data_IF_565046629418
#
_entry.id   IF_565046629418
#
_cell.length_a   1.000
_cell.length_b   1.000
_cell.length_c   1.000
_cell.angle_alpha   90.00
_cell.angle_beta   90.00
_cell.angle_gamma   90.00
#
_symmetry.space_group_name_H-M   'P 1'
#
loop_
_entity.id
_entity.type
_entity.pdbx_description
1 polymer ?
#
# COMPACT_ATOMS: atom_id res chain seq x y z
N UNK A 1 4.79 34.37 6.07
CA UNK A 1 3.43 33.94 5.62
C UNK A 1 3.20 32.22 5.77
N UNK A 2 2.72 32.24 6.82
CA UNK A 2 2.42 30.68 7.72
C UNK A 2 1.68 30.13 6.46
N UNK A 3 2.02 29.05 5.27
CA UNK A 3 1.59 28.14 4.78
C UNK A 3 1.31 27.02 5.57
N UNK A 4 0.24 26.61 6.04
CA UNK A 4 -0.48 25.79 6.15
C UNK A 4 -0.37 24.36 5.05
N UNK A 5 0.21 23.55 5.15
CA UNK A 5 0.23 22.60 4.46
C UNK A 5 -1.32 22.05 3.98
N UNK A 6 -2.01 21.77 2.76
CA UNK A 6 -2.81 21.53 2.14
C UNK A 6 -3.63 20.38 2.91
N UNK A 7 -2.64 19.19 3.14
CA UNK A 7 -2.76 17.57 4.19
C UNK A 7 -3.26 18.27 5.91
N UNK A 8 -3.10 19.09 6.29
CA UNK A 8 -3.82 19.65 7.53
C UNK A 8 -4.89 20.08 7.35
N UNK A 9 -5.63 20.44 6.60
CA UNK A 9 -6.94 20.85 5.81
C UNK A 9 -8.23 19.52 7.27
N UNK A 10 -9.26 20.04 6.89
CA UNK A 10 -10.70 19.34 7.58
C UNK A 10 -10.49 18.17 7.12
N UNK A 11 -11.10 16.95 8.17
CA UNK A 11 -11.14 16.22 7.47
C UNK A 11 -12.40 15.95 6.80
N UNK A 12 -12.21 15.51 5.16
CA UNK A 12 -12.84 15.16 4.69
C UNK A 12 -12.86 13.57 3.81
N UNK A 13 -13.69 12.63 3.60
CA UNK A 13 -13.16 10.94 2.95
C UNK A 13 -12.31 11.45 1.92
N UNK A 14 -11.65 10.83 1.86
CA UNK A 14 -10.13 10.59 0.61
C UNK A 14 -10.99 10.35 -0.44
N UNK A 15 -11.12 10.61 -1.90
CA UNK A 15 -11.42 10.15 -2.96
C UNK A 15 -10.96 8.69 -3.32
N UNK A 16 -11.55 7.56 -3.44
CA UNK A 16 -11.10 6.33 -3.54
C UNK A 16 -10.29 6.37 -4.66
N UNK A 17 -10.15 7.08 -6.02
CA UNK A 17 -9.21 7.63 -6.94
C UNK A 17 -7.81 7.94 -6.09
N UNK A 18 -8.04 8.64 -5.43
CA UNK A 18 -6.62 9.10 -4.74
C UNK A 18 -5.74 8.41 -3.46
N UNK A 19 -6.53 7.31 -2.94
CA UNK A 19 -6.24 6.43 -2.32
C UNK A 19 -5.53 4.90 -3.56
N UNK A 20 -6.49 4.92 -4.48
CA UNK A 20 -5.56 3.78 -5.53
C UNK A 20 -4.15 4.63 -5.86
N UNK A 21 -3.92 5.75 -6.19
CA UNK A 21 -2.52 6.15 -6.54
C UNK A 21 -1.80 6.55 -5.32
N UNK A 22 -2.04 6.71 -3.98
CA UNK A 22 -1.56 6.59 -3.11
C UNK A 22 -0.43 5.34 -2.87
N UNK A 23 -1.67 3.96 -3.17
CA UNK A 23 -0.76 2.79 -3.31
C UNK A 23 -0.04 2.51 -4.30
N UNK A 24 -0.29 2.91 -5.52
CA UNK A 24 0.68 3.04 -6.77
C UNK A 24 0.81 1.53 -7.06
N UNK A 25 0.04 1.21 -7.87
CA UNK A 25 -0.13 -0.60 -8.37
C UNK A 25 0.77 -1.24 -8.96
N UNK A 26 1.25 0.13 -9.82
CA UNK A 26 2.37 -0.31 -10.89
C UNK A 26 3.80 -0.96 -10.04
N UNK A 27 3.80 -0.16 -8.94
CA UNK A 27 4.78 -0.91 -7.90
C UNK A 27 4.36 -2.70 -7.37
N UNK A 28 3.92 -3.16 -7.30
CA UNK A 28 3.11 -4.43 -6.69
C UNK A 28 3.82 -5.21 -7.64
N UNK A 29 4.06 -4.96 -9.08
CA UNK A 29 4.36 -6.09 -9.74
C UNK A 29 5.55 -6.61 -10.12
N UNK A 30 6.99 -5.95 -9.40
CA UNK A 30 7.79 -6.76 -8.42
C UNK A 30 7.68 -7.34 -7.64
N UNK A 31 7.08 -7.14 -6.04
CA UNK A 31 7.01 -8.10 -5.73
C UNK A 31 6.26 -9.43 -5.48
N UNK A 32 4.81 -9.08 -6.67
CA UNK A 32 4.49 -10.27 -7.05
C UNK A 32 5.36 -11.41 -7.94
N UNK A 33 5.98 -10.67 -8.85
CA UNK A 33 7.15 -11.44 -9.50
C UNK A 33 8.08 -12.32 -8.27
N UNK A 34 8.78 -11.65 -7.90
CA UNK A 34 9.37 -12.37 -6.59
C UNK A 34 8.62 -13.33 -5.71
N UNK A 35 7.48 -13.34 -5.10
CA UNK A 35 6.49 -14.23 -5.01
C UNK A 35 6.31 -15.46 -6.03
N UNK A 36 5.79 -15.09 -7.12
CA UNK A 36 5.41 -16.54 -8.42
C UNK A 36 7.11 -16.94 -8.53
N UNK A 37 8.23 -16.33 -8.79
CA UNK A 37 9.69 -17.04 -8.95
C UNK A 37 10.09 -18.07 -7.41
N UNK A 38 9.83 -17.59 -6.44
CA UNK A 38 9.84 -18.55 -5.27
C UNK A 38 8.91 -19.64 -5.40
N UNK A 39 7.69 -19.65 -5.43
CA UNK A 39 6.44 -20.68 -5.62
C UNK A 39 6.76 -21.87 -6.90
N UNK A 40 7.47 -20.95 -8.00
CA UNK A 40 8.07 -21.93 -8.58
C UNK A 40 8.73 -22.85 -8.18
N UNK A 41 10.17 -22.13 -7.59
CA UNK A 41 11.28 -22.65 -7.11
C UNK A 41 11.18 -23.15 -6.08
N UNK A 42 10.07 -23.92 -5.29
CA UNK A 42 9.54 -24.10 -3.91
C UNK A 42 9.63 -26.07 -4.52
N UNK A 43 9.04 -26.47 -5.76
CA UNK A 43 9.22 -27.48 -6.50
C UNK A 43 7.48 -28.11 -6.03
N UNK A 44 6.91 -27.12 -5.81
CA UNK A 44 5.48 -27.78 -5.03
C UNK A 44 4.59 -27.73 -6.56
N UNK A 45 3.26 -28.57 -6.97
CA UNK A 45 2.40 -28.91 -7.61
C UNK A 45 1.62 -27.49 -7.60
N UNK A 46 1.63 -26.20 -8.65
CA UNK A 46 1.07 -25.29 -8.54
C UNK A 46 -0.37 -25.68 -8.31
N UNK A 47 -0.61 -26.02 -8.97
CA UNK A 47 -2.48 -26.57 -9.51
C UNK A 47 -3.06 -27.46 -8.03
N UNK A 48 -2.32 -27.96 -6.99
CA UNK A 48 -2.87 -27.77 -5.98
C UNK A 48 -2.82 -26.94 -4.86
N UNK A 49 -2.27 -25.68 -5.17
CA UNK A 49 -1.63 -24.29 -4.23
C UNK A 49 -2.13 -23.68 -4.45
N UNK A 50 -3.49 -23.27 -5.53
CA UNK A 50 -4.17 -22.40 -6.06
C UNK A 50 -4.63 -21.29 -5.83
N UNK A 51 -5.16 -21.33 -4.75
CA UNK A 51 -5.39 -20.48 -3.28
C UNK A 51 -4.39 -20.17 -2.50
N UNK A 52 -3.54 -20.83 -2.30
CA UNK A 52 -2.23 -20.30 -1.55
C UNK A 52 -1.90 -19.22 -2.27
N UNK A 53 -1.53 -19.34 -4.09
CA UNK A 53 -0.59 -19.22 -4.77
C UNK A 53 -1.25 -17.67 -4.80
N UNK A 54 -2.73 -17.83 -5.35
CA UNK A 54 -3.39 -16.24 -5.59
C UNK A 54 -3.49 -15.48 -4.09
N UNK A 55 -3.41 -16.33 -2.81
CA UNK A 55 -3.62 -15.36 -1.46
C UNK A 55 -2.28 -14.41 -1.60
N UNK A 56 -1.25 -15.47 -1.44
CA UNK A 56 0.20 -14.96 -1.84
C UNK A 56 0.65 -13.80 -2.36
N UNK A 57 0.02 -13.99 -3.89
CA UNK A 57 0.47 -12.67 -4.68
C UNK A 57 -0.50 -11.05 -4.65
N UNK A 58 -1.51 -11.53 -4.00
CA UNK A 58 -2.53 -10.44 -3.13
C UNK A 58 -1.28 -9.62 -1.93
N UNK A 59 -1.06 -10.89 -1.60
CA UNK A 59 -0.50 -10.36 -0.33
C UNK A 59 0.63 -9.41 -0.54
N UNK A 60 1.71 -9.78 -1.22
CA UNK A 60 2.63 -9.42 -1.80
C UNK A 60 2.52 -8.13 -2.09
N UNK A 61 1.42 -7.97 -3.19
CA UNK A 61 1.73 -7.32 -4.15
C UNK A 61 0.53 -5.62 -3.50
N UNK A 62 -0.71 -5.98 -3.70
CA UNK A 62 -1.40 -5.09 -2.96
C UNK A 62 -1.96 -5.22 -1.67
N UNK A 63 -1.21 -5.70 -0.46
CA UNK A 63 -1.62 -5.59 0.53
C UNK A 63 -0.08 -4.77 1.38
N UNK A 64 0.62 -5.79 1.22
CA UNK A 64 2.38 -5.61 2.00
C UNK A 64 2.92 -4.48 1.25
N UNK A 65 2.91 -4.12 -0.12
CA UNK A 65 4.01 -3.20 -0.81
C UNK A 65 2.69 -1.84 -0.68
N UNK A 66 1.33 -1.97 -1.26
CA UNK A 66 0.66 -0.35 -0.40
C UNK A 66 0.60 -0.17 0.36
N UNK A 67 1.00 -0.82 1.66
CA UNK A 67 1.02 -0.62 2.86
C UNK A 67 2.36 0.22 2.89
N UNK A 68 3.29 0.10 2.57
CA UNK A 68 4.58 0.25 2.37
C UNK A 68 5.11 1.76 1.53
N UNK A 69 3.96 1.60 0.56
CA UNK A 69 3.70 3.16 -0.75
C UNK A 69 2.93 4.38 0.26
N UNK A 70 2.02 3.80 1.24
CA UNK A 70 0.83 4.27 1.82
C UNK A 70 2.16 4.84 3.08
N UNK A 71 2.61 4.02 4.07
CA UNK A 71 3.22 4.63 5.08
C UNK A 71 4.08 5.76 4.27
N UNK A 72 5.37 4.93 3.42
CA UNK A 72 6.58 6.20 2.64
C UNK A 72 5.77 7.47 2.36
N UNK A 73 4.95 7.48 1.86
CA UNK A 73 4.21 9.11 1.43
C UNK A 73 3.71 9.55 2.40
N UNK A 74 3.51 9.21 3.43
CA UNK A 74 2.75 9.80 4.87
C UNK A 74 4.09 10.04 5.71
N UNK A 75 5.07 9.25 5.54
CA UNK A 75 6.60 10.04 6.39
C UNK A 75 7.29 11.47 5.67
N UNK A 76 7.41 10.51 4.23
CA UNK A 76 7.54 11.99 3.39
C UNK A 76 6.67 13.37 2.57
N UNK A 77 5.64 13.04 3.68
CA UNK A 77 4.56 14.39 2.98
C UNK A 77 5.08 15.43 3.13
N UNK A 78 5.82 15.90 4.36
CA UNK A 78 6.71 17.37 4.19
C UNK A 78 7.72 17.33 2.61
N UNK A 79 8.40 16.52 2.81
CA UNK A 79 9.44 16.75 1.42
C UNK A 79 8.61 16.62 0.29
N UNK A 80 7.80 15.78 0.03
CA UNK A 80 6.94 15.66 -1.08
C UNK A 80 6.02 17.07 -1.00
N UNK A 81 5.59 17.52 -0.26
CA UNK A 81 5.27 19.51 -0.44
C UNK A 81 5.99 20.01 -0.87
N UNK A 82 7.06 20.04 -1.25
CA UNK A 82 8.04 20.73 -2.10
C UNK A 82 8.72 19.97 -3.29
N UNK A 83 9.19 18.96 -3.08
CA UNK A 83 9.34 17.93 -4.35
C UNK A 83 8.20 17.59 -5.32
N UNK A 84 6.92 17.20 -5.10
CA UNK A 84 5.92 16.53 -5.54
C UNK A 84 4.61 16.80 -5.11
N UNK A 85 4.53 18.43 -5.03
CA UNK A 85 2.91 19.13 -4.56
C UNK A 85 1.40 18.08 -4.95
N UNK A 86 1.81 17.67 -5.90
CA UNK A 86 0.32 16.93 -7.04
C UNK A 86 0.30 15.58 -6.12
N UNK A 87 1.18 15.25 -5.37
CA UNK A 87 0.94 13.84 -4.62
C UNK A 87 -0.42 13.76 -3.98
N UNK A 88 -1.12 12.49 -3.63
CA UNK A 88 -2.24 12.28 -2.83
C UNK A 88 -2.43 13.42 -1.57
N UNK A 89 -1.47 12.73 -0.63
CA UNK A 89 -1.34 13.32 0.23
C UNK A 89 -0.86 15.13 0.54
N UNK A 90 0.27 15.44 -0.10
CA UNK A 90 0.31 17.05 -0.27
C UNK A 90 -0.59 17.58 -0.21
N UNK A 91 -1.22 17.61 -1.71
CA UNK A 91 -2.18 18.28 -2.18
C UNK A 91 -3.45 18.12 -1.85
N UNK A 92 -3.57 17.83 -0.43
CA UNK A 92 -5.01 17.71 0.17
C UNK A 92 -6.05 16.76 0.07
N UNK A 93 -5.79 15.77 -1.22
CA UNK A 93 -6.95 15.04 -1.92
C UNK A 93 -7.12 13.55 -0.72
N UNK A 94 -5.78 13.27 -0.11
CA UNK A 94 -6.10 12.70 1.15
C UNK A 94 -5.37 13.35 2.29
N UNK A 95 -6.41 14.07 2.70
CA UNK A 95 -6.50 14.95 3.77
C UNK A 95 -6.39 14.41 5.33
N UNK A 96 -5.84 15.58 6.22
CA UNK A 96 -5.49 15.15 7.70
C UNK A 96 -4.95 14.05 7.65
N UNK A 97 -5.21 12.81 8.74
CA UNK A 97 -4.49 11.91 9.22
C UNK A 97 -4.56 10.34 7.93
N UNK A 98 -5.56 10.47 7.36
CA UNK A 98 -6.35 9.22 6.57
C UNK A 98 -4.86 8.80 5.78
N UNK A 99 -3.75 9.43 5.22
CA UNK A 99 -2.77 8.71 4.82
C UNK A 99 -2.08 7.34 5.78
N UNK A 100 -1.73 8.05 6.94
CA UNK A 100 -1.51 7.15 8.53
C UNK A 100 -2.96 6.33 8.34
N UNK A 101 -3.86 6.41 8.84
CA UNK A 101 -4.71 5.28 9.14
C UNK A 101 -4.80 4.71 8.27
N UNK A 102 -4.66 4.66 6.28
CA UNK A 102 -4.57 3.66 5.75
C UNK A 102 -3.59 2.60 5.80
N UNK A 103 -2.67 3.22 6.13
CA UNK A 103 -1.33 2.38 6.52
C UNK A 103 -1.49 1.90 7.34
N UNK A 104 -2.51 2.14 8.69
CA UNK A 104 -2.54 1.55 9.55
C UNK A 104 -3.81 0.16 9.38
N UNK A 105 -4.52 0.65 8.76
CA UNK A 105 -5.50 0.00 8.27
C UNK A 105 -5.23 -1.76 7.59
N UNK A 106 -4.33 -0.99 6.55
CA UNK A 106 -3.90 -1.96 5.40
C UNK A 106 -2.50 -2.59 5.67
N UNK A 107 -2.20 -2.70 6.69
CA UNK A 107 -0.86 -2.93 7.96
C UNK A 107 -1.85 -4.18 8.47
N UNK A 108 -2.48 -4.22 9.25
CA UNK A 108 -3.61 -4.98 9.68
C UNK A 108 -3.88 -6.04 9.06
N UNK A 109 -4.41 -5.68 8.09
CA UNK A 109 -5.36 -6.57 7.29
C UNK A 109 -4.11 -7.24 6.03
N UNK A 110 -2.51 -6.92 5.87
CA UNK A 110 -1.65 -7.49 5.37
C UNK A 110 -1.64 -8.66 6.73
N UNK A 111 -0.98 -8.41 7.72
CA UNK A 111 -1.09 -9.41 8.91
C UNK A 111 -2.11 -10.56 8.70
N UNK A 112 -3.65 -10.08 8.61
CA UNK A 112 -4.34 -11.03 9.08
C UNK A 112 -4.55 -11.79 7.73
N UNK A 113 -4.25 -11.54 6.86
CA UNK A 113 -4.02 -12.86 5.02
C UNK A 113 -2.87 -13.44 5.60
N UNK A 114 -1.85 -12.89 6.25
CA UNK A 114 -0.32 -13.22 6.33
C UNK A 114 -0.61 -14.66 7.43
N UNK A 115 -1.49 -14.39 8.60
CA UNK A 115 -1.81 -15.26 9.43
C UNK A 115 -2.70 -15.93 9.44
N UNK A 116 -3.81 -15.87 8.15
CA UNK A 116 -4.45 -17.11 7.89
C UNK A 116 -3.79 -18.15 6.74
N UNK A 117 -3.01 -17.55 6.00
CA UNK A 117 -1.81 -18.65 5.24
C UNK A 117 -1.03 -18.95 6.41
N UNK A 118 -0.89 -19.08 7.25
CA UNK A 118 -0.27 -19.74 8.46
C UNK A 118 1.41 -19.99 8.20
N UNK A 119 2.09 -20.52 9.37
CA UNK A 119 3.66 -20.55 8.77
C UNK A 119 4.00 -21.27 7.78
N UNK A 120 5.03 -20.65 6.60
CA UNK A 120 5.65 -21.38 6.00
C UNK A 120 6.22 -22.17 6.42
#
# INVERSE_FOLDING_TARGET
MDVRPAFLDKPSLPAPSAVLELFKPITWFPPMWAFACGVVSSGIAPWQHILTIFLGVLLTGPLVCATSQAVNDWFDRHVDAINEPHRPIPSGRVPGRWGLWIGISWSALSLLLAWYLGPV
#
